data_IF_954173992896
#
_entry.id   IF_954173992896
#
_cell.length_a   1.000
_cell.length_b   1.000
_cell.length_c   1.000
_cell.angle_alpha   90.00
_cell.angle_beta   90.00
_cell.angle_gamma   90.00
#
_symmetry.space_group_name_H-M   'P 1'
#
loop_
_entity.id
_entity.type
_entity.pdbx_description
1 polymer ?
#
# COMPACT_ATOMS: atom_id res chain seq x y z
N UNK A 1 -14.14 -18.18 -10.60
CA UNK A 1 -13.53 -19.18 -9.70
C UNK A 1 -13.69 -18.52 -8.33
N UNK A 2 -14.43 -20.06 -7.53
CA UNK A 2 -14.06 -19.40 -6.16
C UNK A 2 -12.98 -19.52 -5.26
N UNK A 3 -12.60 -18.65 -4.75
CA UNK A 3 -11.55 -18.86 -4.04
C UNK A 3 -11.78 -19.23 -2.15
N UNK A 4 -12.30 -20.54 -2.46
CA UNK A 4 -12.90 -21.20 -1.28
C UNK A 4 -11.72 -22.85 -1.01
N UNK A 5 -11.33 -22.60 0.07
CA UNK A 5 -10.68 -24.06 0.26
C UNK A 5 -12.14 -25.43 -0.13
N UNK A 6 -11.35 -26.43 -0.58
CA UNK A 6 -12.01 -27.33 -0.97
C UNK A 6 -12.80 -27.86 0.30
N UNK A 7 -11.93 -28.01 1.64
CA UNK A 7 -12.17 -28.79 2.57
C UNK A 7 -12.99 -28.05 3.65
N UNK A 8 -12.27 -26.82 3.87
CA UNK A 8 -13.31 -25.72 4.96
C UNK A 8 -14.32 -25.17 4.33
N UNK A 9 -14.83 -25.31 3.10
CA UNK A 9 -15.37 -23.67 2.78
C UNK A 9 -14.81 -22.46 3.09
N UNK A 10 -13.76 -22.32 4.15
CA UNK A 10 -13.21 -20.85 4.04
C UNK A 10 -12.58 -20.29 3.06
N UNK A 11 -12.71 -18.76 3.41
CA UNK A 11 -11.86 -17.77 2.44
C UNK A 11 -10.83 -17.66 2.88
N UNK A 12 -10.63 -17.99 4.59
CA UNK A 12 -9.04 -17.59 4.90
C UNK A 12 -7.81 -18.17 3.72
N UNK A 13 -7.44 -17.98 2.90
CA UNK A 13 -6.19 -18.66 2.13
C UNK A 13 -4.80 -18.02 2.27
N UNK A 14 -4.30 -18.85 2.04
CA UNK A 14 -2.31 -18.40 2.63
C UNK A 14 -1.54 -19.29 1.56
N UNK A 15 -1.40 -18.15 0.21
CA UNK A 15 -0.51 -19.09 -1.19
C UNK A 15 0.50 -19.50 0.02
N UNK A 16 1.22 -20.51 -0.61
CA UNK A 16 2.17 -21.79 -0.41
C UNK A 16 3.34 -21.14 -1.14
N UNK A 17 4.64 -20.87 -0.40
CA UNK A 17 5.94 -20.51 -0.91
C UNK A 17 6.56 -21.87 -1.50
N UNK A 18 5.98 -21.84 -3.16
CA UNK A 18 6.53 -23.31 -3.81
C UNK A 18 8.30 -23.07 -3.12
N UNK A 19 8.56 -24.23 -3.29
CA UNK A 19 10.63 -24.50 -3.11
C UNK A 19 10.92 -24.41 -4.48
N UNK A 20 12.24 -23.52 -4.92
CA UNK A 20 12.19 -23.32 -6.44
C UNK A 20 11.70 -22.52 -7.52
N UNK A 21 10.65 -22.36 -7.11
CA UNK A 21 10.14 -21.12 -8.03
C UNK A 21 10.07 -19.56 -7.33
N UNK A 22 10.43 -18.64 -7.95
CA UNK A 22 11.03 -17.34 -7.47
C UNK A 22 9.71 -16.48 -7.72
N UNK A 23 8.83 -16.54 -6.47
CA UNK A 23 7.69 -15.70 -6.13
C UNK A 23 8.05 -14.69 -6.50
N UNK A 24 7.13 -14.09 -7.45
CA UNK A 24 7.52 -12.54 -8.00
C UNK A 24 6.70 -11.80 -6.85
N UNK A 25 7.09 -11.35 -5.79
CA UNK A 25 7.35 -10.49 -5.32
C UNK A 25 6.96 -9.11 -5.68
N UNK A 26 5.74 -8.64 -5.67
CA UNK A 26 5.05 -7.66 -6.41
C UNK A 26 5.46 -6.52 -6.02
N UNK A 27 5.87 -6.17 -7.29
CA UNK A 27 7.06 -4.76 -7.69
C UNK A 27 6.50 -3.57 -6.49
N UNK A 28 7.01 -3.48 -5.29
CA UNK A 28 6.29 -2.30 -4.84
C UNK A 28 6.94 -0.75 -5.30
N UNK A 29 6.72 -0.22 -6.11
CA UNK A 29 6.84 1.36 -6.52
C UNK A 29 7.70 2.16 -5.94
N UNK A 30 8.76 2.62 -5.74
CA UNK A 30 9.83 3.65 -4.54
C UNK A 30 8.73 4.53 -4.72
N UNK A 31 8.20 4.94 -5.50
CA UNK A 31 6.84 6.64 -5.60
C UNK A 31 5.98 6.11 -4.41
N UNK A 32 5.20 4.46 -3.95
CA UNK A 32 4.67 4.48 -2.81
C UNK A 32 5.17 4.48 -1.74
N UNK A 33 6.05 4.00 -1.57
CA UNK A 33 7.25 4.07 -0.35
C UNK A 33 7.47 5.06 0.08
N UNK A 34 7.55 6.05 -0.36
CA UNK A 34 7.92 7.71 -0.28
C UNK A 34 6.73 8.34 0.10
N UNK A 35 5.52 8.00 -0.79
CA UNK A 35 4.20 8.72 -0.65
C UNK A 35 3.78 8.53 0.55
N UNK A 36 3.58 7.33 1.42
CA UNK A 36 2.89 7.17 2.19
C UNK A 36 3.12 7.69 3.52
N UNK A 37 4.30 8.02 4.01
CA UNK A 37 5.19 8.68 4.88
C UNK A 37 4.79 10.44 4.78
N UNK A 38 5.26 10.58 3.31
CA UNK A 38 5.09 12.11 3.16
C UNK A 38 3.56 12.39 3.44
N UNK A 39 2.19 11.67 3.00
CA UNK A 39 0.88 11.81 3.26
C UNK A 39 0.83 12.20 4.56
N UNK A 40 1.36 11.09 5.28
CA UNK A 40 1.54 11.00 6.95
C UNK A 40 1.71 12.55 7.45
N UNK A 41 2.97 12.65 7.26
CA UNK A 41 3.97 14.16 7.46
C UNK A 41 2.85 15.42 7.32
N UNK A 42 2.56 15.04 5.99
CA UNK A 42 1.44 16.33 5.44
C UNK A 42 0.28 16.47 6.21
N UNK A 43 -0.25 15.42 6.34
CA UNK A 43 -1.73 15.51 7.62
C UNK A 43 -0.73 15.90 8.36
N UNK A 44 0.00 15.88 9.57
CA UNK A 44 0.34 15.87 10.90
C UNK A 44 0.58 17.70 10.67
N UNK A 45 1.56 18.12 10.01
CA UNK A 45 1.59 19.51 9.78
C UNK A 45 0.33 20.35 9.49
N UNK A 46 -0.67 19.81 8.57
CA UNK A 46 -1.90 20.35 8.62
C UNK A 46 -2.52 20.25 9.60
N UNK A 47 -3.30 18.71 10.43
CA UNK A 47 -3.54 19.07 11.86
C UNK A 47 -2.97 20.10 12.98
N UNK A 48 -1.54 20.48 13.16
CA UNK A 48 -0.65 21.34 13.91
C UNK A 48 -0.93 22.62 13.50
N UNK A 49 -1.29 23.19 12.03
CA UNK A 49 -1.56 24.33 11.30
C UNK A 49 -2.92 24.55 11.89
N UNK A 50 -4.16 24.01 11.95
CA UNK A 50 -5.47 23.91 12.23
C UNK A 50 -5.38 24.25 14.04
N UNK A 51 -4.34 23.34 14.65
CA UNK A 51 -4.56 23.79 16.27
C UNK A 51 -3.81 25.15 16.48
N UNK A 52 -3.23 25.04 15.84
CA UNK A 52 -2.34 26.85 16.17
C UNK A 52 -2.90 27.85 15.80
N UNK A 53 -4.20 27.75 14.86
CA UNK A 53 -5.31 28.76 14.22
C UNK A 53 -6.71 28.50 15.34
N UNK A 54 -6.82 27.37 15.91
CA UNK A 54 -7.72 27.52 17.07
C UNK A 54 -7.68 27.89 18.28
N UNK A 55 -6.45 27.51 18.76
CA UNK A 55 -5.84 27.89 20.26
C UNK A 55 -4.73 28.98 20.26
N UNK A 56 -4.39 29.62 19.17
CA UNK A 56 -3.51 30.71 19.57
C UNK A 56 -3.86 31.88 18.06
N UNK A 57 -2.53 32.77 18.03
CA UNK A 57 -2.67 34.14 17.34
C UNK A 57 -2.07 33.09 15.92
N UNK A 58 -2.33 32.69 15.01
CA UNK A 58 -2.61 31.22 13.62
C UNK A 58 -1.00 30.79 13.83
N UNK A 59 -0.49 30.51 12.43
CA UNK A 59 0.04 28.95 12.47
C UNK A 59 1.62 30.31 12.09
N UNK A 60 2.90 30.15 12.84
CA UNK A 60 4.06 30.86 12.63
C UNK A 60 4.41 30.38 10.58
N UNK A 61 5.07 30.97 10.23
CA UNK A 61 5.04 31.60 9.16
C UNK A 61 6.17 30.43 8.45
N UNK A 62 6.99 29.89 9.31
CA UNK A 62 8.09 29.09 8.92
C UNK A 62 7.27 27.44 8.87
N UNK A 63 5.57 27.79 9.75
CA UNK A 63 5.14 26.00 9.67
C UNK A 63 4.34 26.15 8.09
N UNK A 64 3.59 27.60 7.87
CA UNK A 64 3.05 28.11 6.72
C UNK A 64 4.26 27.43 5.44
N UNK A 65 5.12 27.89 5.33
CA UNK A 65 5.84 27.97 4.44
C UNK A 65 6.46 26.37 3.77
N UNK A 66 6.51 25.71 5.39
CA UNK A 66 7.08 24.34 5.47
C UNK A 66 5.86 23.40 4.72
N UNK A 67 4.35 23.43 5.03
CA UNK A 67 3.32 22.58 4.81
C UNK A 67 3.17 23.28 3.32
N UNK A 68 3.27 24.21 3.01
CA UNK A 68 3.05 25.01 1.25
C UNK A 68 4.10 23.75 0.47
N UNK A 69 5.00 23.60 1.08
CA UNK A 69 6.43 22.84 0.21
C UNK A 69 6.04 21.61 0.28
N UNK A 70 5.64 20.62 1.00
CA UNK A 70 5.39 19.50 1.46
C UNK A 70 4.36 19.23 0.86
N UNK A 71 3.49 19.99 0.58
CA UNK A 71 1.84 19.69 -0.29
C UNK A 71 2.56 19.71 -1.47
N UNK A 72 3.33 20.57 -2.07
CA UNK A 72 4.04 20.42 -3.61
C UNK A 72 4.60 18.91 -3.54
N UNK A 73 5.45 18.64 -2.53
CA UNK A 73 6.36 17.03 -2.60
C UNK A 73 5.21 15.73 -2.39
N UNK A 74 3.64 15.78 -2.11
CA UNK A 74 2.88 15.34 -2.07
C UNK A 74 2.20 14.89 -3.01
N UNK A 75 2.10 16.05 -4.04
CA UNK A 75 0.93 16.62 -5.39
C UNK A 75 2.13 15.69 -6.42
N UNK A 76 3.58 16.17 -6.51
CA UNK A 76 4.83 14.89 -7.12
C UNK A 76 4.47 13.73 -7.01
N UNK A 77 4.84 13.80 -6.09
CA UNK A 77 4.66 12.03 -5.56
C UNK A 77 3.66 11.22 -6.05
N UNK A 78 2.08 11.79 -5.16
CA UNK A 78 1.20 11.49 -6.13
C UNK A 78 0.58 11.16 -8.03
N UNK A 79 1.67 12.25 -8.32
CA UNK A 79 1.27 12.06 -9.74
C UNK A 79 2.53 11.31 -10.32
N UNK A 80 3.50 11.05 -9.58
CA UNK A 80 4.09 9.67 -9.93
C UNK A 80 3.91 8.64 -9.57
N UNK A 81 3.49 8.11 -8.77
CA UNK A 81 2.41 7.23 -8.03
C UNK A 81 1.00 6.63 -9.00
N UNK A 82 0.47 7.82 -9.35
CA UNK A 82 -0.33 7.65 -10.35
C UNK A 82 -0.18 7.21 -12.03
N UNK A 83 1.28 7.33 -12.23
CA UNK A 83 1.87 6.66 -13.49
C UNK A 83 2.38 5.44 -13.27
N UNK A 84 2.65 5.27 -12.04
CA UNK A 84 3.00 3.85 -11.89
C UNK A 84 1.91 3.10 -11.47
N UNK A 85 1.01 3.13 -10.85
CA UNK A 85 -0.04 1.93 -10.36
C UNK A 85 -0.70 1.26 -11.87
N UNK A 86 -0.60 1.49 -12.91
CA UNK A 86 -0.80 0.36 -14.03
C UNK A 86 0.60 -0.89 -13.84
N UNK A 87 1.33 -0.62 -13.87
CA UNK A 87 2.04 -1.53 -13.25
C UNK A 87 2.82 -2.25 -12.22
N UNK A 88 2.07 -1.81 -11.01
CA UNK A 88 1.85 -2.39 -10.11
C UNK A 88 0.21 -2.94 -9.94
N UNK A 89 -0.52 -2.81 -10.69
CA UNK A 89 -1.77 -3.89 -10.50
C UNK A 89 -0.98 -4.87 -11.89
N UNK A 90 -0.54 -5.00 -12.37
CA UNK A 90 -0.06 -6.23 -13.58
C UNK A 90 1.48 -6.82 -12.64
N UNK A 91 1.89 -6.38 -12.04
CA UNK A 91 2.73 -7.20 -11.21
C UNK A 91 2.04 -7.86 -9.72
N UNK A 92 1.12 -7.39 -9.31
CA UNK A 92 -0.10 -8.14 -8.10
C UNK A 92 -0.87 -9.05 -9.00
N UNK A 93 -1.35 -8.94 -9.89
CA UNK A 93 -2.17 -10.10 -10.75
C UNK A 93 -1.15 -10.90 -11.44
N UNK A 94 -0.06 -11.04 -12.00
CA UNK A 94 0.71 -11.88 -12.15
C UNK A 94 1.33 -12.32 -10.89
N UNK A 95 1.28 -11.47 -10.06
CA UNK A 95 1.85 -12.60 -8.80
C UNK A 95 0.51 -13.87 -7.95
N UNK A 96 -0.75 -12.94 -8.12
CA UNK A 96 -1.97 -14.05 -7.80
C UNK A 96 -1.88 -14.89 -8.99
N UNK A 97 -1.83 -15.29 -9.69
CA UNK A 97 -1.74 -15.93 -11.03
C UNK A 97 -0.37 -17.14 -11.06
N UNK A 98 0.46 -16.56 -10.52
CA UNK A 98 1.80 -17.34 -10.15
C UNK A 98 1.56 -18.65 -9.25
N UNK A 99 0.55 -17.87 -8.08
CA UNK A 99 0.84 -19.09 -6.85
C UNK A 99 -0.19 -19.51 -7.19
N UNK A 100 -0.05 -20.97 -7.73
CA UNK A 100 -0.70 -22.13 -8.30
C UNK A 100 -0.95 -23.03 -6.47
N UNK A 101 -0.27 -23.15 -5.41
CA UNK A 101 -0.40 -23.48 -4.44
C UNK A 101 -0.75 -22.53 -3.35
N UNK A 102 -2.33 -23.04 -2.70
CA UNK A 102 -3.62 -22.48 -1.41
C UNK A 102 -2.77 -23.47 -0.03
N UNK A 103 -3.03 -22.79 0.77
CA UNK A 103 -3.69 -23.35 2.28
C UNK A 103 -4.43 -22.68 2.69
N UNK A 104 -5.21 -23.59 3.23
CA UNK A 104 -6.36 -23.00 3.95
C UNK A 104 -5.63 -22.78 5.67
N UNK A 105 -5.91 -21.49 5.86
CA UNK A 105 -5.82 -21.05 6.96
C UNK A 105 -6.03 -21.73 8.66
N UNK A 106 -7.61 -21.76 8.49
CA UNK A 106 -8.46 -22.19 9.24
C UNK A 106 -8.29 -24.24 9.54
N UNK A 107 -8.10 -24.90 8.20
CA UNK A 107 -7.65 -26.54 8.41
C UNK A 107 -6.62 -26.94 7.93
N UNK A 108 -5.83 -26.16 7.30
CA UNK A 108 -4.52 -26.45 6.89
C UNK A 108 -3.82 -26.85 5.73
N UNK A 109 -5.48 -27.58 5.32
CA UNK A 109 -5.34 -28.29 3.77
C UNK A 109 -4.48 -27.84 2.74
N UNK A 110 -3.63 -28.16 1.86
CA UNK A 110 -2.92 -27.41 1.22
C UNK A 110 -3.61 -28.12 -0.08
N UNK A 111 -3.93 -27.06 -1.26
CA UNK A 111 -4.12 -28.03 -2.29
C UNK A 111 -3.23 -27.28 -3.71
N UNK A 112 -3.36 -27.19 -4.76
CA UNK A 112 -3.09 -26.88 -6.23
C UNK A 112 -3.97 -26.46 -7.50
N UNK A 113 -3.82 -25.85 -8.10
CA UNK A 113 -4.69 -25.25 -8.71
C UNK A 113 -4.24 -25.71 -9.94
#
# INVERSE_FOLDING_TARGET
MQYRCPKCQSAKLLPVTQPGQTTARPVVPKSLVFLIPAILILLLLVSISVAMWAFGNGAGETLQLATIVMFFACVIAGFLFYRDLPDFKLSMQAFMQSQKKWKCRDCNHEWEI
#
